data_IF_062768492152
#
_entry.id   IF_062768492152
#
_cell.length_a   1.000
_cell.length_b   1.000
_cell.length_c   1.000
_cell.angle_alpha   90.00
_cell.angle_beta   90.00
_cell.angle_gamma   90.00
#
_symmetry.space_group_name_H-M   'P 1'
#
loop_
_entity.id
_entity.type
_entity.pdbx_description
1 polymer ?
#
# COMPACT_ATOMS: atom_id res chain seq x y z
N UNK A 1 -22.14 0.76 -17.50
CA UNK A 1 -21.87 0.10 -16.30
C UNK A 1 -21.33 -1.85 -16.83
N UNK A 2 -20.48 -2.04 -16.40
CA UNK A 2 -19.64 -3.74 -16.57
C UNK A 2 -20.01 -4.04 -15.13
N UNK A 3 -20.47 -5.06 -15.43
CA UNK A 3 -20.29 -6.25 -14.20
C UNK A 3 -19.28 -6.97 -14.26
N UNK A 4 -18.68 -7.16 -12.84
CA UNK A 4 -17.41 -7.86 -12.65
C UNK A 4 -17.05 -8.90 -11.47
N UNK A 5 -15.80 -9.67 -11.43
CA UNK A 5 -16.07 -10.44 -10.43
C UNK A 5 -15.78 -9.53 -8.50
N UNK A 6 -15.39 -8.17 -8.93
CA UNK A 6 -15.55 -8.00 -7.51
C UNK A 6 -16.66 -7.00 -7.43
N UNK A 7 -17.09 -6.68 -8.38
CA UNK A 7 -18.32 -5.63 -8.57
C UNK A 7 -18.70 -4.98 -9.18
N UNK A 8 -19.05 -3.75 -9.89
CA UNK A 8 -19.43 -2.83 -10.59
C UNK A 8 -18.49 -2.13 -10.83
N UNK A 9 -18.65 -1.42 -12.70
CA UNK A 9 -17.42 -0.91 -12.73
C UNK A 9 -18.49 0.12 -13.93
N UNK A 10 -18.48 1.69 -13.31
CA UNK A 10 -19.46 2.50 -14.01
C UNK A 10 -18.84 3.76 -14.37
N UNK A 11 -18.27 3.89 -15.55
CA UNK A 11 -17.18 4.51 -16.73
C UNK A 11 -17.55 4.68 -17.81
N UNK A 12 -16.83 5.76 -18.59
CA UNK A 12 -17.22 5.80 -20.29
C UNK A 12 -16.74 4.51 -20.55
N UNK A 13 -17.24 4.43 -22.12
CA UNK A 13 -16.85 3.21 -22.56
C UNK A 13 -15.18 2.89 -22.79
N UNK A 14 -14.54 4.46 -23.05
CA UNK A 14 -13.24 4.18 -23.48
C UNK A 14 -12.31 3.96 -22.40
N UNK A 15 -12.95 3.89 -20.86
CA UNK A 15 -11.94 4.05 -19.61
C UNK A 15 -12.25 2.35 -18.89
N UNK A 16 -13.29 2.03 -19.29
CA UNK A 16 -13.76 0.48 -18.88
C UNK A 16 -12.92 -0.53 -18.44
N UNK A 17 -12.18 -0.96 -19.57
CA UNK A 17 -10.98 -2.03 -20.13
C UNK A 17 -9.91 -1.64 -18.63
N UNK A 18 -9.25 -0.31 -18.50
CA UNK A 18 -8.60 0.05 -18.00
C UNK A 18 -8.63 -0.12 -16.28
N UNK A 19 -10.28 0.48 -15.64
CA UNK A 19 -10.99 0.24 -14.69
C UNK A 19 -11.11 -1.60 -14.54
N UNK A 20 -11.77 -2.14 -15.24
CA UNK A 20 -11.82 -3.26 -14.95
C UNK A 20 -10.61 -4.27 -14.64
N UNK A 21 -9.09 -3.67 -15.63
CA UNK A 21 -7.90 -4.21 -15.06
C UNK A 21 -7.73 -4.16 -13.93
N UNK A 22 -7.44 -3.06 -13.24
CA UNK A 22 -7.18 -2.13 -11.94
C UNK A 22 -8.03 -2.87 -10.96
N UNK A 23 -9.09 -3.18 -11.21
CA UNK A 23 -10.35 -3.36 -10.12
C UNK A 23 -10.05 -4.86 -10.08
N UNK A 24 -9.72 -5.71 -11.13
CA UNK A 24 -9.42 -6.87 -10.75
C UNK A 24 -8.11 -8.00 -9.89
N UNK A 25 -7.37 -6.51 -10.43
CA UNK A 25 -6.38 -7.10 -9.70
C UNK A 25 -6.26 -6.48 -8.03
N UNK A 26 -7.04 -5.49 -7.91
CA UNK A 26 -7.34 -4.74 -6.60
C UNK A 26 -7.49 -6.12 -5.93
N UNK A 27 -8.53 -7.11 -6.17
CA UNK A 27 -9.37 -7.82 -5.79
C UNK A 27 -8.60 -8.97 -5.53
N UNK A 28 -7.72 -9.83 -6.39
CA UNK A 28 -6.91 -10.12 -6.57
C UNK A 28 -5.99 -10.14 -5.55
N UNK A 29 -5.56 -8.70 -5.26
CA UNK A 29 -4.84 -8.13 -4.34
C UNK A 29 -5.49 -8.80 -2.69
N UNK A 30 -6.74 -8.20 -3.09
CA UNK A 30 -7.53 -7.83 -1.60
C UNK A 30 -7.28 -9.90 -0.99
N UNK A 31 -7.37 -10.74 -1.52
CA UNK A 31 -7.80 -11.95 -1.52
C UNK A 31 -6.06 -12.32 -0.82
N UNK A 32 -5.46 -12.19 -1.56
CA UNK A 32 -4.03 -12.98 -1.44
C UNK A 32 -3.22 -12.42 -0.35
N UNK A 33 -3.47 -10.47 -0.27
CA UNK A 33 -2.66 -10.21 1.03
C UNK A 33 -3.17 -9.57 2.19
N UNK A 34 -4.84 -9.33 2.17
CA UNK A 34 -5.56 -9.00 3.31
C UNK A 34 -6.80 -10.62 3.45
N UNK A 35 -6.66 -11.60 2.52
CA UNK A 35 -7.58 -12.04 2.95
C UNK A 35 -9.01 -12.38 2.83
N UNK A 36 -9.05 -11.23 2.26
CA UNK A 36 -10.89 -11.06 1.97
C UNK A 36 -10.93 -11.67 0.86
N UNK A 37 -11.73 -12.93 0.65
CA UNK A 37 -11.99 -13.72 -0.13
C UNK A 37 -13.29 -13.55 -0.85
N UNK A 38 -14.32 -12.83 -0.28
CA UNK A 38 -15.81 -12.34 -0.50
C UNK A 38 -15.86 -10.88 -0.80
N UNK A 39 -15.01 -10.33 -1.01
CA UNK A 39 -14.98 -9.16 -0.89
C UNK A 39 -15.40 -8.28 -1.99
N UNK A 40 -16.52 -7.21 -2.00
CA UNK A 40 -17.62 -6.39 -3.29
C UNK A 40 -16.67 -4.98 -3.36
N UNK A 41 -16.55 -4.13 -4.25
CA UNK A 41 -16.58 -2.86 -4.35
C UNK A 41 -16.94 -2.70 -5.95
N UNK A 42 -17.14 -1.32 -6.02
CA UNK A 42 -17.64 -0.32 -6.81
C UNK A 42 -16.46 0.62 -7.32
N UNK A 43 -15.96 0.49 -8.75
CA UNK A 43 -15.50 1.64 -9.11
C UNK A 43 -16.04 2.73 -9.98
N UNK A 44 -16.16 3.46 -9.66
CA UNK A 44 -17.01 4.59 -10.71
C UNK A 44 -16.06 5.75 -10.95
N UNK A 45 -16.37 6.04 -12.60
CA UNK A 45 -15.95 7.26 -12.98
C UNK A 45 -16.21 8.65 -12.20
N UNK A 46 -15.24 9.17 -11.10
CA UNK A 46 -15.22 10.87 -10.43
C UNK A 46 -15.96 11.79 -11.66
N UNK A 47 -16.33 11.79 -12.60
CA UNK A 47 -16.82 12.72 -13.83
C UNK A 47 -18.23 12.51 -13.94
N UNK A 48 -18.62 11.00 -13.41
CA UNK A 48 -19.86 11.26 -13.99
C UNK A 48 -21.00 11.10 -12.16
N UNK A 49 -20.25 11.38 -11.14
CA UNK A 49 -21.04 11.95 -10.21
C UNK A 49 -20.58 12.71 -9.24
N UNK A 50 -21.48 12.78 -7.75
CA UNK A 50 -20.24 13.51 -6.47
C UNK A 50 -20.36 12.49 -5.43
N UNK A 51 -19.58 11.40 -5.64
CA UNK A 51 -19.93 9.97 -5.15
C UNK A 51 -18.00 10.51 -4.50
N UNK A 52 -17.89 10.04 -3.08
CA UNK A 52 -16.59 10.39 -2.25
C UNK A 52 -16.17 8.96 -2.11
N UNK A 53 -15.09 9.08 -1.87
CA UNK A 53 -13.68 7.81 -1.71
C UNK A 53 -14.10 7.08 -0.64
N UNK A 54 -14.87 5.87 -0.54
CA UNK A 54 -15.44 4.85 0.62
C UNK A 54 -16.53 5.35 0.93
N UNK A 55 -17.17 5.83 0.06
CA UNK A 55 -19.10 5.87 0.17
C UNK A 55 -19.52 4.43 -0.14
N UNK A 56 -20.81 4.44 0.35
CA UNK A 56 -20.95 3.17 0.32
C UNK A 56 -22.30 2.53 -0.90
N UNK A 57 -22.41 1.56 -1.60
CA UNK A 57 -23.48 1.36 -2.67
C UNK A 57 -24.77 1.28 -1.38
N UNK A 58 -25.45 1.01 -2.44
CA UNK A 58 -27.21 0.52 -1.79
C UNK A 58 -26.89 -1.02 -1.18
N UNK A 59 -26.23 -1.78 -1.84
CA UNK A 59 -25.95 -3.21 -0.94
C UNK A 59 -24.70 -3.08 0.21
N UNK A 60 -24.19 -2.07 0.41
CA UNK A 60 -23.35 -2.02 1.23
C UNK A 60 -21.55 -2.31 0.69
N UNK A 61 -21.42 -2.50 -0.04
CA UNK A 61 -20.24 -2.39 -1.28
C UNK A 61 -19.27 -1.13 -1.18
N UNK A 62 -18.05 -0.86 -1.05
CA UNK A 62 -17.14 0.64 -0.98
C UNK A 62 -17.22 0.98 -2.29
N UNK A 63 -17.38 2.01 -2.38
CA UNK A 63 -17.49 2.99 -4.40
C UNK A 63 -16.16 3.76 -4.12
N UNK A 64 -15.15 3.28 -5.07
CA UNK A 64 -13.97 3.80 -5.46
C UNK A 64 -14.43 4.95 -6.78
N UNK A 65 -14.15 6.15 -6.42
CA UNK A 65 -14.56 7.54 -7.60
C UNK A 65 -12.85 7.33 -8.06
N UNK A 66 -12.92 7.14 -9.10
CA UNK A 66 -11.47 7.56 -10.15
C UNK A 66 -11.59 8.70 -11.49
N UNK A 67 -10.54 9.40 -11.35
CA UNK A 67 -10.24 10.06 -12.70
C UNK A 67 -9.72 9.27 -13.76
N UNK A 68 -10.35 8.93 -14.50
CA UNK A 68 -9.87 8.37 -16.24
C UNK A 68 -9.72 9.32 -16.71
N UNK A 69 -8.32 8.51 -17.96
CA UNK A 69 -7.54 9.14 -18.85
C UNK A 69 -8.98 9.95 -19.85
N UNK A 70 -9.91 9.71 -20.04
CA UNK A 70 -11.13 10.29 -20.89
C UNK A 70 -12.07 11.85 -19.96
N UNK A 71 -11.43 11.57 -18.44
CA UNK A 71 -12.49 11.88 -17.42
C UNK A 71 -11.39 13.43 -17.51
N UNK A 72 -10.18 13.48 -17.71
CA UNK A 72 -9.83 14.79 -17.33
C UNK A 72 -9.88 16.14 -18.37
N UNK A 73 -10.46 16.93 -18.36
CA UNK A 73 -10.30 18.88 -19.30
C UNK A 73 -9.20 19.34 -19.09
N UNK A 74 -8.40 19.94 -19.82
CA UNK A 74 -7.15 20.53 -19.96
C UNK A 74 -6.77 20.53 -18.91
N UNK A 75 -5.45 20.23 -18.84
CA UNK A 75 -4.24 20.81 -17.22
C UNK A 75 -4.28 19.84 -16.19
N UNK A 76 -5.40 19.14 -15.54
CA UNK A 76 -4.94 18.80 -14.18
C UNK A 76 -3.95 16.99 -14.31
N UNK A 77 -2.85 17.21 -13.39
CA UNK A 77 -2.16 16.15 -13.58
C UNK A 77 -2.92 14.78 -13.25
N UNK A 78 -2.86 13.98 -13.68
CA UNK A 78 -3.13 12.44 -13.58
C UNK A 78 -1.96 11.41 -12.59
N UNK A 79 -2.94 11.23 -11.45
CA UNK A 79 -2.43 10.34 -10.78
C UNK A 79 -2.47 8.82 -11.71
N UNK A 80 -1.37 8.64 -11.84
CA UNK A 80 -1.16 7.24 -12.50
C UNK A 80 -1.96 6.29 -12.00
N UNK A 81 -2.80 5.33 -12.88
CA UNK A 81 -4.08 4.53 -12.74
C UNK A 81 -3.33 3.60 -11.98
N UNK A 82 -1.88 3.21 -11.38
CA UNK A 82 -1.61 2.07 -10.26
C UNK A 82 -1.60 2.60 -9.02
N UNK A 83 -2.28 3.83 -9.23
CA UNK A 83 -2.08 4.40 -7.47
C UNK A 83 -3.60 4.23 -7.19
N UNK A 84 -4.55 3.58 -7.69
CA UNK A 84 -6.01 3.43 -7.73
C UNK A 84 -5.76 2.25 -6.90
N UNK A 85 -5.14 1.27 -7.02
CA UNK A 85 -5.16 -0.07 -6.46
C UNK A 85 -4.01 0.44 -4.79
N UNK A 86 -3.18 1.28 -4.97
CA UNK A 86 -2.61 1.42 -3.60
C UNK A 86 -3.78 1.77 -2.89
N UNK A 87 -4.43 2.87 -3.19
CA UNK A 87 -5.76 3.70 -2.37
C UNK A 87 -6.71 2.68 -1.94
N UNK A 88 -6.85 1.64 -2.66
CA UNK A 88 -7.95 0.68 -2.42
C UNK A 88 -7.16 -0.36 -1.65
N UNK A 89 -6.12 -0.43 -1.40
CA UNK A 89 -5.40 -1.05 -0.62
C UNK A 89 -5.62 -0.55 0.91
N UNK A 90 -5.00 0.70 1.37
CA UNK A 90 -5.71 1.35 2.06
C UNK A 90 -7.05 1.56 2.74
N UNK A 91 -8.06 1.72 1.80
CA UNK A 91 -9.06 1.74 2.05
C UNK A 91 -9.71 0.34 2.72
N UNK A 92 -9.60 -0.77 1.96
CA UNK A 92 -9.64 -1.94 2.72
C UNK A 92 -8.94 -2.22 3.79
N UNK A 93 -7.71 -2.41 3.94
CA UNK A 93 -7.30 -2.53 5.46
C UNK A 93 -7.89 -2.18 6.16
N UNK A 94 -8.08 -0.66 6.13
CA UNK A 94 -8.35 0.15 7.25
C UNK A 94 -9.72 -0.41 7.12
N UNK A 95 -10.59 -0.47 6.82
CA UNK A 95 -12.48 -0.93 6.77
C UNK A 95 -12.22 -1.96 7.50
N UNK A 96 -12.00 -3.32 6.65
CA UNK A 96 -11.55 -4.45 7.64
C UNK A 96 -11.16 -4.71 8.15
N UNK A 97 -9.99 -4.83 8.65
CA UNK A 97 -8.47 -5.55 9.23
C UNK A 97 -7.98 -4.04 10.51
N UNK A 98 -7.85 -3.04 10.30
CA UNK A 98 -7.75 -2.33 11.20
C UNK A 98 -8.13 -0.51 11.37
N UNK A 99 -9.89 -0.57 11.45
CA UNK A 99 -10.66 0.07 11.50
C UNK A 99 -10.13 1.53 12.37
N UNK A 100 -10.34 2.60 12.66
CA UNK A 100 -10.33 3.49 13.33
C UNK A 100 -10.84 3.69 14.23
N UNK A 101 -10.99 3.55 15.64
CA UNK A 101 -11.88 3.70 16.92
C UNK A 101 -11.64 5.63 17.47
N UNK A 102 -11.17 6.15 16.50
CA UNK A 102 -11.01 7.86 17.16
C UNK A 102 -11.81 8.58 16.13
N UNK A 103 -12.65 9.63 16.07
CA UNK A 103 -13.42 10.44 14.89
C UNK A 103 -12.58 11.01 14.28
N UNK A 104 -11.56 11.42 14.41
CA UNK A 104 -10.69 12.07 13.73
C UNK A 104 -9.10 12.08 13.13
N UNK A 105 -9.02 10.29 13.07
CA UNK A 105 -7.40 9.72 13.05
C UNK A 105 -7.64 9.62 11.16
N UNK A 106 -6.45 10.21 10.87
CA UNK A 106 -6.19 9.99 9.56
C UNK A 106 -5.60 8.40 9.58
N UNK A 107 -6.37 7.79 8.72
CA UNK A 107 -6.25 6.34 8.44
C UNK A 107 -6.26 5.10 9.78
N UNK A 108 -6.22 3.72 9.92
CA UNK A 108 -6.91 3.04 10.62
C UNK A 108 -6.19 3.28 11.92
N UNK A 109 -6.38 2.25 12.75
CA UNK A 109 -5.72 2.01 13.78
C UNK A 109 -4.19 1.16 13.88
N UNK A 110 -3.91 1.27 13.05
CA UNK A 110 -2.51 0.49 12.28
C UNK A 110 -1.60 1.47 12.10
N UNK A 111 -0.34 1.33 13.09
CA UNK A 111 1.06 1.76 12.40
C UNK A 111 1.08 2.23 10.84
N UNK A 112 1.25 3.50 10.61
CA UNK A 112 1.55 3.94 8.99
C UNK A 112 2.34 3.11 8.30
N UNK A 113 3.56 2.53 9.18
CA UNK A 113 4.12 1.27 8.23
C UNK A 113 3.39 -0.23 7.63
N UNK A 114 2.40 -0.11 8.54
CA UNK A 114 1.56 -1.35 7.80
C UNK A 114 0.46 -1.04 7.32
N UNK A 115 -0.28 -0.41 7.41
CA UNK A 115 -1.24 0.94 6.23
C UNK A 115 -0.19 0.54 5.07
N UNK A 116 0.43 1.40 4.96
CA UNK A 116 1.38 1.43 3.66
C UNK A 116 2.23 0.81 3.12
N UNK A 117 2.30 -0.98 4.34
CA UNK A 117 2.70 -2.03 3.47
C UNK A 117 1.77 -2.89 3.03
N UNK A 118 0.07 -2.34 3.33
CA UNK A 118 -0.80 -3.10 2.43
C UNK A 118 -1.09 -2.57 1.65
N UNK A 119 -1.26 -0.97 1.25
CA UNK A 119 -1.33 -0.73 0.35
C UNK A 119 0.20 -0.80 -0.66
N UNK A 120 0.90 -0.52 -0.37
CA UNK A 120 2.17 -1.29 -1.46
C UNK A 120 2.25 -2.27 -1.79
N UNK A 121 1.36 -3.48 -0.82
CA UNK A 121 1.02 -4.88 -1.65
C UNK A 121 0.08 -5.21 -2.92
N UNK A 122 -1.09 -4.10 -3.10
CA UNK A 122 -1.63 -4.14 -4.16
C UNK A 122 -1.21 -3.37 -5.16
N UNK A 123 -0.18 -2.77 -5.17
CA UNK A 123 0.40 -2.03 -6.66
C UNK A 123 0.88 -3.18 -7.68
N UNK A 124 0.80 -2.66 -8.96
CA UNK A 124 1.34 -3.19 -10.23
C UNK A 124 2.64 -3.47 -10.39
N UNK A 125 3.03 -4.56 -10.88
CA UNK A 125 4.47 -5.36 -11.08
C UNK A 125 5.15 -3.77 -11.32
N UNK A 126 5.07 -3.25 -12.37
CA UNK A 126 6.20 -2.17 -12.43
C UNK A 126 6.67 -0.93 -11.39
N UNK A 127 5.40 -0.55 -10.76
CA UNK A 127 5.86 0.27 -9.55
C UNK A 127 6.49 -0.55 -8.45
N UNK A 128 5.98 -1.70 -8.04
CA UNK A 128 6.78 -2.65 -7.27
C UNK A 128 8.09 -3.02 -7.68
N UNK A 129 8.30 -3.11 -8.80
CA UNK A 129 10.39 -3.32 -9.79
C UNK A 129 10.52 -1.90 -9.35
N UNK A 130 10.11 -0.95 -9.30
CA UNK A 130 10.58 0.44 -9.05
C UNK A 130 10.98 1.12 -7.74
N UNK A 131 9.82 0.24 -6.63
CA UNK A 131 10.05 0.53 -5.25
C UNK A 131 11.43 -0.64 -4.61
N UNK A 132 11.82 -1.65 -5.50
CA UNK A 132 12.34 -2.51 -5.50
C UNK A 132 14.58 -2.06 -6.07
N UNK A 133 13.81 -1.39 -7.02
CA UNK A 133 15.04 -0.58 -7.73
C UNK A 133 15.25 0.90 -6.48
N UNK A 134 14.42 1.14 -6.27
CA UNK A 134 14.74 2.35 -5.11
C UNK A 134 15.69 1.62 -3.97
N UNK A 135 14.95 0.94 -3.32
CA UNK A 135 15.22 -0.01 -1.84
C UNK A 135 17.40 0.05 -2.49
N UNK A 136 17.53 -0.65 -3.33
CA UNK A 136 18.96 -0.84 -3.87
C UNK A 136 19.46 0.59 -3.98
N UNK A 137 19.35 1.52 -4.63
CA UNK A 137 19.51 3.12 -4.26
C UNK A 137 19.68 3.55 -3.26
N UNK A 138 18.40 3.74 -2.88
CA UNK A 138 18.67 4.13 -1.21
C UNK A 138 20.13 3.39 -0.35
N UNK A 139 20.10 1.80 -0.28
CA UNK A 139 20.92 1.29 0.64
C UNK A 139 22.54 1.82 0.13
N UNK A 140 22.66 1.79 -1.44
CA UNK A 140 24.23 2.09 -1.91
C UNK A 140 24.48 3.64 -1.47
N UNK A 141 23.45 4.54 -1.28
CA UNK A 141 23.61 5.68 -0.77
C UNK A 141 23.80 5.85 0.96
N UNK A 142 23.29 5.13 1.50
CA UNK A 142 23.45 4.89 2.81
C UNK A 142 22.20 5.77 3.60
N UNK A 143 20.99 5.82 2.81
CA UNK A 143 19.82 6.50 2.62
C UNK A 143 18.17 5.54 3.26
N UNK A 144 19.01 4.01 3.03
CA UNK A 144 17.89 3.12 3.46
C UNK A 144 17.72 3.39 4.97
N UNK A 145 16.28 3.13 5.23
CA UNK A 145 15.89 3.29 6.91
C UNK A 145 16.30 2.38 7.60
N UNK A 146 16.84 1.85 8.70
CA UNK A 146 16.74 1.08 9.54
C UNK A 146 15.46 0.59 9.88
N UNK A 147 15.70 -0.79 10.13
CA UNK A 147 13.91 -0.88 10.90
C UNK A 147 13.47 -0.87 12.03
N UNK A 148 14.44 0.17 13.07
CA UNK A 148 13.71 0.27 14.37
C UNK A 148 13.34 1.59 13.99
N UNK A 149 13.90 2.23 13.47
CA UNK A 149 13.28 3.65 12.47
C UNK A 149 11.75 3.88 11.41
N UNK A 150 11.72 2.84 10.74
CA UNK A 150 11.05 2.75 9.72
C UNK A 150 9.40 1.75 10.58
N UNK A 151 10.09 0.96 11.69
CA UNK A 151 8.21 0.28 12.47
C UNK A 151 7.85 1.52 13.39
N UNK A 152 8.44 2.68 13.97
CA UNK A 152 8.33 3.33 14.98
C UNK A 152 7.87 5.36 14.05
N UNK A 153 8.06 4.97 13.07
CA UNK A 153 8.22 6.34 11.96
C UNK A 153 6.64 6.84 11.78
N UNK A 154 6.22 8.11 12.15
CA UNK A 154 4.94 8.87 11.62
C UNK A 154 4.98 8.68 9.99
N UNK A 155 4.28 8.26 9.44
CA UNK A 155 3.90 9.22 7.66
C UNK A 155 4.42 10.42 7.38
N UNK A 156 5.97 9.86 6.39
CA UNK A 156 6.61 11.24 6.09
C UNK A 156 5.84 12.05 5.33
N UNK A 157 4.60 12.22 5.04
CA UNK A 157 3.55 13.41 4.56
C UNK A 157 2.66 13.90 5.84
N UNK A 158 2.87 13.39 6.81
CA UNK A 158 1.93 13.95 7.70
C UNK A 158 3.05 15.16 8.34
N UNK A 159 4.21 14.71 8.31
CA UNK A 159 4.92 15.51 9.35
C UNK A 159 5.93 16.93 8.68
N UNK A 160 5.23 16.70 7.44
CA UNK A 160 5.25 18.71 6.70
C UNK A 160 4.10 19.39 7.19
N UNK A 161 4.62 20.85 7.37
CA UNK A 161 3.79 21.67 8.31
C UNK A 161 2.46 21.91 6.67
N UNK A 162 1.30 20.94 7.33
CA UNK A 162 0.17 20.86 6.56
C UNK A 162 -0.57 22.38 6.66
N UNK A 163 -0.58 22.70 5.39
CA UNK A 163 -1.93 24.01 5.37
C UNK A 163 -3.48 23.12 5.70
N UNK A 164 -4.10 23.51 6.58
CA UNK A 164 -5.35 23.72 6.54
C UNK A 164 -6.21 23.25 5.11
N UNK A 165 -6.28 22.01 4.82
CA UNK A 165 -7.24 21.79 3.52
C UNK A 165 -7.76 20.71 4.38
N UNK A 166 -9.54 21.55 3.90
CA UNK A 166 -10.72 20.20 4.54
C UNK A 166 -10.88 19.34 3.42
N UNK A 167 -11.54 17.91 4.22
CA UNK A 167 -11.61 16.64 3.63
C UNK A 167 -12.58 17.36 2.44
N UNK A 168 -11.79 16.79 1.10
CA UNK A 168 -13.08 16.24 -0.30
C UNK A 168 -11.97 17.19 -1.64
N UNK A 169 -10.86 17.37 -1.29
CA UNK A 169 -10.84 17.92 -3.14
C UNK A 169 -9.41 17.09 -3.07
N UNK A 170 -10.20 16.55 -4.42
CA UNK A 170 -8.78 15.78 -5.54
C UNK A 170 -7.75 15.69 -5.06
N UNK A 171 -7.45 14.03 -4.95
CA UNK A 171 -5.81 13.87 -5.14
C UNK A 171 -4.80 14.43 -5.78
N UNK A 172 -4.68 15.86 -5.34
CA UNK A 172 -3.29 16.72 -6.12
C UNK A 172 -2.32 15.89 -5.57
N UNK A 173 -0.98 15.32 -6.55
CA UNK A 173 -0.33 14.88 -6.69
C UNK A 173 0.47 15.94 -5.37
N UNK A 174 0.36 14.93 -3.86
CA UNK A 174 1.41 15.51 -2.71
C UNK A 174 2.98 15.56 -3.47
N UNK A 175 3.45 16.23 -3.49
CA UNK A 175 4.98 16.55 -4.05
C UNK A 175 5.69 15.81 -2.52
N UNK A 176 6.11 14.74 -2.17
CA UNK A 176 6.55 14.49 -1.32
C UNK A 176 7.72 15.14 -0.55
N UNK A 177 7.10 16.08 0.76
CA UNK A 177 7.37 16.90 1.47
C UNK A 177 8.78 16.86 2.09
N UNK A 178 8.98 15.30 2.41
CA UNK A 178 9.93 15.01 2.95
C UNK A 178 11.09 13.88 2.17
N UNK A 179 12.19 14.23 2.84
CA UNK A 179 13.29 13.38 2.15
C UNK A 179 13.12 11.80 2.59
N UNK A 180 12.34 11.29 3.24
CA UNK A 180 12.40 10.07 4.02
C UNK A 180 10.77 9.66 3.41
N UNK A 181 9.82 10.43 2.81
CA UNK A 181 9.16 9.69 1.65
C UNK A 181 9.43 8.59 1.04
N UNK A 182 10.39 8.64 -0.01
CA UNK A 182 10.81 7.81 -1.01
C UNK A 182 11.37 6.49 -0.05
N UNK A 183 12.47 6.89 0.71
CA UNK A 183 12.70 5.57 1.03
C UNK A 183 11.88 5.11 2.35
N UNK A 184 10.72 5.75 3.21
CA UNK A 184 9.76 4.59 3.72
C UNK A 184 8.61 4.10 2.34
N UNK A 185 8.47 4.33 1.50
CA UNK A 185 7.76 3.87 0.74
C UNK A 185 8.93 2.41 -0.35
N UNK A 186 9.76 2.55 -0.04
CA UNK A 186 11.06 1.69 -0.67
C UNK A 186 11.04 0.61 0.54
N UNK A 187 10.58 0.94 0.94
CA UNK A 187 10.74 0.23 2.92
C UNK A 187 9.54 -0.89 2.98
N UNK A 188 8.88 -0.53 3.13
CA UNK A 188 7.33 -0.73 2.91
C UNK A 188 7.36 -2.45 1.91
N UNK A 189 7.77 -2.19 1.17
CA UNK A 189 7.63 -2.95 -0.66
C UNK A 189 8.96 -4.16 0.04
N UNK A 190 10.22 -3.44 0.59
CA UNK A 190 11.03 -4.68 1.30
C UNK A 190 10.64 -5.42 2.15
N UNK A 191 10.32 -5.04 2.99
CA UNK A 191 9.96 -5.12 4.03
C UNK A 191 8.95 -6.89 4.09
N UNK A 192 7.55 -6.21 2.92
CA UNK A 192 7.09 -7.01 2.98
C UNK A 192 7.53 -8.05 2.20
N UNK A 193 8.30 -8.06 1.06
CA UNK A 193 9.04 -9.21 0.24
C UNK A 193 9.53 -9.90 1.20
N UNK A 194 10.02 -9.34 2.21
CA UNK A 194 11.27 -10.22 3.14
C UNK A 194 10.00 -11.24 4.31
N UNK A 195 9.32 -10.12 4.50
CA UNK A 195 8.19 -11.23 5.76
C UNK A 195 7.49 -12.31 5.01
N UNK A 196 7.13 -11.99 3.29
CA UNK A 196 6.45 -13.25 2.68
C UNK A 196 7.71 -14.40 2.72
N UNK A 197 9.30 -14.09 2.04
CA UNK A 197 10.10 -14.89 1.80
C UNK A 197 10.54 -15.77 2.87
N UNK A 198 10.45 -15.15 4.50
CA UNK A 198 10.39 -15.78 6.04
C UNK A 198 9.36 -16.70 6.22
N UNK A 199 7.99 -16.29 6.21
CA UNK A 199 7.04 -16.83 6.44
C UNK A 199 5.73 -17.97 5.34
N UNK A 200 6.82 -17.91 4.01
CA UNK A 200 6.19 -18.42 3.00
C UNK A 200 3.98 -17.86 3.24
N UNK A 201 4.07 -16.69 3.69
CA UNK A 201 2.83 -16.56 3.63
C UNK A 201 2.49 -15.07 3.18
N UNK A 202 1.62 -14.83 1.73
CA UNK A 202 1.40 -13.55 1.35
C UNK A 202 0.09 -12.52 2.08
N UNK A 203 -0.31 -13.69 2.70
CA UNK A 203 -1.38 -12.78 3.84
C UNK A 203 -0.86 -12.26 5.02
N UNK A 204 0.61 -11.93 5.41
CA UNK A 204 0.97 -11.73 6.19
C UNK A 204 0.56 -10.19 6.95
N UNK A 205 -0.24 -9.17 5.99
CA UNK A 205 -0.28 -8.14 6.70
C UNK A 205 -1.65 -8.24 6.95
N UNK A 206 -2.78 -9.23 6.84
CA UNK A 206 -3.91 -9.98 7.72
C UNK A 206 -3.45 -10.62 8.76
N UNK A 207 -2.51 -11.32 8.98
CA UNK A 207 -1.81 -11.73 10.00
C UNK A 207 -1.35 -11.09 11.10
N UNK A 208 -0.52 -10.18 10.41
CA UNK A 208 -0.65 -8.56 11.62
C UNK A 208 -1.39 -7.76 11.66
N UNK A 209 -2.37 -7.34 11.21
CA UNK A 209 -3.74 -6.90 11.59
C UNK A 209 -4.35 -7.37 12.75
N UNK A 210 -4.33 -9.01 12.95
CA UNK A 210 -4.83 -9.69 13.54
C UNK A 210 -4.11 -9.76 14.81
N UNK A 211 -2.58 -9.86 14.61
CA UNK A 211 -2.23 -9.77 16.07
C UNK A 211 -1.84 -8.60 16.79
N UNK A 212 -2.32 -7.09 16.27
CA UNK A 212 -2.62 -6.09 16.29
C UNK A 212 -3.62 -6.45 17.39
N UNK A 213 -4.72 -6.75 16.36
CA UNK A 213 -5.86 -6.42 17.47
C UNK A 213 -6.14 -7.23 18.49
N UNK A 214 -5.68 -7.95 18.49
CA UNK A 214 -5.33 -8.72 20.13
C UNK A 214 -4.54 -8.08 21.15
N UNK A 215 -3.82 -6.97 20.48
CA UNK A 215 -2.77 -6.38 21.35
C UNK A 215 -1.77 -7.00 21.43
N UNK A 216 -1.39 -7.80 20.63
CA UNK A 216 0.73 -8.82 20.98
C UNK A 216 0.95 -7.18 20.06
N UNK A 217 1.96 -7.17 20.91
CA UNK A 217 3.40 -6.61 19.99
C UNK A 217 3.64 -6.91 19.08
N UNK A 218 3.74 -6.03 17.94
CA UNK A 218 4.27 -6.29 16.58
C UNK A 218 5.57 -6.99 15.96
N UNK A 219 6.44 -5.82 17.08
CA UNK A 219 8.14 -6.22 16.99
C UNK A 219 8.17 -7.56 17.31
N UNK A 220 7.56 -8.00 18.84
CA UNK A 220 7.78 -9.23 19.46
C UNK A 220 7.06 -10.50 18.20
N UNK A 221 6.23 -10.26 17.41
CA UNK A 221 5.24 -10.79 16.54
C UNK A 221 5.99 -11.48 15.71
N UNK A 222 6.91 -10.60 14.94
CA UNK A 222 7.43 -10.08 13.34
C UNK A 222 9.16 -11.23 14.37
N UNK A 223 9.18 -10.95 15.11
CA UNK A 223 10.86 -11.78 15.46
C UNK A 223 10.50 -13.19 15.81
N UNK A 224 9.30 -13.35 16.36
CA UNK A 224 8.66 -15.09 16.52
C UNK A 224 8.37 -15.77 14.95
N UNK A 225 7.61 -14.85 14.41
CA UNK A 225 7.33 -15.42 12.71
C UNK A 225 8.53 -15.34 11.77
N UNK A 226 9.81 -14.74 12.17
CA UNK A 226 11.31 -14.54 11.25
C UNK A 226 12.12 -15.49 11.79
N UNK A 227 11.77 -16.20 12.69
CA UNK A 227 13.10 -17.27 13.39
C UNK A 227 14.01 -16.52 14.43
N UNK A 228 13.98 -15.13 14.88
CA UNK A 228 14.28 -14.60 15.34
C UNK A 228 14.26 -15.07 17.04
N UNK A 229 13.20 -15.31 17.28
CA UNK A 229 12.75 -15.98 18.96
C UNK A 229 13.09 -14.84 19.80
N UNK A 230 12.88 -15.80 21.12
CA UNK A 230 12.81 -14.63 22.40
C UNK A 230 14.06 -13.84 22.74
N UNK A 231 15.18 -14.54 22.09
CA UNK A 231 16.33 -13.83 22.18
C UNK A 231 16.49 -12.81 20.73
N UNK A 232 15.60 -12.29 20.56
CA UNK A 232 15.90 -11.75 19.03
C UNK A 232 15.68 -10.43 19.24
N UNK A 233 15.86 -9.18 18.40
CA UNK A 233 16.20 -8.11 18.93
C UNK A 233 15.41 -7.14 16.81
N UNK A 234 15.01 -6.35 17.17
CA UNK A 234 15.13 -5.55 15.71
C UNK A 234 16.17 -4.94 15.54
N UNK A 235 17.71 -4.85 15.79
CA UNK A 235 18.82 -4.96 15.30
C UNK A 235 19.14 -6.22 14.17
N UNK A 236 19.19 -7.43 15.40
CA UNK A 236 19.39 -8.72 14.84
C UNK A 236 18.31 -8.72 13.35
N UNK A 237 16.86 -8.77 13.27
CA UNK A 237 16.49 -9.02 11.95
C UNK A 237 16.69 -7.78 11.17
N UNK A 238 17.37 -5.96 11.26
CA UNK A 238 17.53 -5.37 10.31
C UNK A 238 18.94 -5.92 9.72
N UNK A 239 19.65 -6.82 10.43
CA UNK A 239 21.07 -7.01 9.84
C UNK A 239 20.71 -8.51 8.86
N UNK A 240 19.60 -9.13 9.67
CA UNK A 240 18.82 -10.89 8.38
C UNK A 240 18.29 -9.78 7.61
N UNK A 241 17.44 -8.62 7.53
CA UNK A 241 16.42 -8.10 6.49
C UNK A 241 18.14 -7.81 5.58
N UNK A 242 18.78 -6.68 5.75
CA UNK A 242 19.92 -6.19 4.98
C UNK A 242 20.65 -7.54 3.94
N UNK A 243 21.15 -8.33 5.09
CA UNK A 243 21.83 -9.82 4.67
C UNK A 243 20.66 -10.40 3.21
N UNK A 244 19.39 -10.60 3.25
CA UNK A 244 18.44 -10.42 2.60
C UNK A 244 18.44 -9.77 1.71
N UNK A 245 18.20 -8.94 1.70
CA UNK A 245 18.40 -8.07 0.61
C UNK A 245 19.73 -8.14 -0.28
N UNK A 246 20.48 -8.10 0.07
CA UNK A 246 21.83 -8.22 -0.80
C UNK A 246 21.83 -9.81 -1.63
N UNK A 247 21.39 -10.89 -1.18
CA UNK A 247 20.75 -12.13 -1.28
C UNK A 247 19.96 -12.32 -2.07
N UNK A 248 18.97 -11.66 -2.33
CA UNK A 248 17.51 -11.88 -3.08
C UNK A 248 17.81 -11.10 -4.61
N UNK A 249 17.38 -12.14 -5.64
CA UNK A 249 17.65 -11.92 -6.73
C UNK A 249 17.00 -10.63 -7.58
N UNK A 250 15.50 -10.56 -6.78
CA UNK A 250 14.99 -9.31 -6.70
C UNK A 250 15.24 -7.90 -5.98
N UNK A 251 16.34 -8.02 -5.69
CA UNK A 251 16.80 -6.31 -5.65
C UNK A 251 18.53 -6.74 -6.13
N UNK A 252 18.65 -7.49 -6.91
CA UNK A 252 20.36 -7.33 -7.34
C UNK A 252 20.11 -7.00 -8.59
N UNK A 253 19.28 -6.67 -9.04
CA UNK A 253 18.86 -6.01 -10.11
C UNK A 253 20.00 -5.66 -11.48
N UNK A 254 19.76 -6.51 -12.40
CA UNK A 254 20.31 -6.56 -13.19
C UNK A 254 21.87 -6.04 -13.43
N UNK A 255 23.17 -6.94 -12.88
CA UNK A 255 24.26 -6.25 -12.80
C UNK A 255 23.92 -6.00 -14.34
N UNK A 256 24.53 -4.62 -14.17
CA UNK A 256 24.45 -3.44 -15.74
C UNK A 256 25.50 -4.45 -16.66
N UNK A 257 24.88 -5.01 -17.37
CA UNK A 257 25.58 -5.76 -18.44
C UNK A 257 26.87 -4.79 -18.71
N UNK A 258 28.00 -4.65 -18.45
CA UNK A 258 29.34 -4.03 -18.93
C UNK A 258 29.91 -4.67 -19.93
N UNK A 259 29.19 -3.94 -21.48
CA UNK A 259 29.82 -4.09 -22.71
C UNK A 259 30.44 -3.14 -22.74
#
# INVERSE_FOLDING_TARGET
MTDTAFGQVVTAAQDAETAVREGEAAFAAAKAVLGLDDLRFVIVDAALGSTQWGDLSDDGAPIYPWVFASSVTDGAPRAPDYVLRHEIGHDLFVRYLAPSTQADQYGGDAPDWLDEMAAVAFEGVEQQTARRRSVVLYQRAGRLLPLGDFLTMTHPEMTGDLPDVASGELFQVRRSMSQDTGPFYAMARAFYDFLVARTGDSSIVAALAGAMREGEPLDRWILDRTGHGDAGSVEALNKDFLAWIDADPRYRGDRLSGS
#
